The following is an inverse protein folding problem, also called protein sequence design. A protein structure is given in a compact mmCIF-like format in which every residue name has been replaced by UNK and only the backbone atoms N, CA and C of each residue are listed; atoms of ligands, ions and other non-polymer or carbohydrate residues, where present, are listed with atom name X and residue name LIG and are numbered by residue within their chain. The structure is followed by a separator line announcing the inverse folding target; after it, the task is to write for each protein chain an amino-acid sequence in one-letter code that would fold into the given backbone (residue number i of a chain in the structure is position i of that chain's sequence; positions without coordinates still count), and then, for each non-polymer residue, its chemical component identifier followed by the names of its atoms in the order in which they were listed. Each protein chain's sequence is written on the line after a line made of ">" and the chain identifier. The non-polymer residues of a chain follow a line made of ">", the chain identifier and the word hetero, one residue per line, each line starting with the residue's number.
data_IF_535866395025
#
_entry.id   IF_535866395025
#
_cell.length_a   1.000
_cell.length_b   1.000
_cell.length_c   1.000
_cell.angle_alpha   90.00
_cell.angle_beta   90.00
_cell.angle_gamma   90.00
#
_symmetry.space_group_name_H-M   'P 1'
#
loop_
_entity.id
_entity.type
_entity.pdbx_description
1 polymer ?
#
# COMPACT_ATOMS: atom_id res chain seq x y z
N UNK A 1 -3.69 30.17 -10.94
CA UNK A 1 -3.31 29.97 -9.67
C UNK A 1 -4.37 28.83 -9.47
N UNK A 2 -4.05 27.75 -9.22
CA UNK A 2 -4.10 26.66 -9.39
C UNK A 2 -5.06 25.71 -8.01
N UNK A 3 -6.19 24.94 -8.05
CA UNK A 3 -6.72 24.26 -7.56
C UNK A 3 -5.89 23.19 -5.84
N UNK A 4 -4.47 23.65 -6.07
CA UNK A 4 -3.83 22.88 -5.28
C UNK A 4 -3.86 23.22 -3.92
N UNK A 5 -4.11 24.68 -3.87
CA UNK A 5 -4.38 25.52 -2.23
C UNK A 5 -5.22 24.58 -1.08
N UNK A 6 -6.43 24.30 -2.30
CA UNK A 6 -7.96 23.33 -1.38
C UNK A 6 -7.52 21.94 -1.21
N UNK A 7 -6.11 21.55 -1.91
CA UNK A 7 -6.23 20.04 -1.32
C UNK A 7 -5.48 20.01 0.19
N UNK A 8 -4.27 21.24 -0.08
CA UNK A 8 -3.36 20.69 1.47
C UNK A 8 -4.48 21.40 2.70
N UNK A 9 -5.59 22.50 2.62
CA UNK A 9 -6.35 22.66 3.41
C UNK A 9 -7.46 21.47 3.98
N UNK A 10 -7.70 20.49 3.09
CA UNK A 10 -8.50 19.28 3.46
C UNK A 10 -7.51 18.34 4.26
N UNK A 11 -6.21 17.94 4.21
CA UNK A 11 -5.39 17.41 5.12
C UNK A 11 -4.79 17.19 6.42
N UNK A 12 -5.57 18.60 7.03
CA UNK A 12 -5.18 19.06 8.17
C UNK A 12 -5.87 18.62 8.80
N UNK A 13 -7.62 19.01 8.79
CA UNK A 13 -8.28 17.91 9.26
C UNK A 13 -9.10 16.47 9.20
N UNK A 14 -8.32 15.67 8.57
CA UNK A 14 -8.72 14.39 8.22
C UNK A 14 -7.36 14.26 8.46
N UNK A 15 -6.46 14.06 9.25
CA UNK A 15 -5.21 13.29 9.94
C UNK A 15 -5.97 12.05 11.09
N UNK A 16 -7.24 11.28 11.14
CA UNK A 16 -6.89 10.31 11.51
C UNK A 16 -5.43 9.87 11.92
N UNK A 17 -5.13 9.64 13.47
CA UNK A 17 -3.95 9.31 13.40
C UNK A 17 -3.10 8.04 12.62
N UNK A 18 -2.75 8.36 11.83
CA UNK A 18 -1.45 7.66 10.96
C UNK A 18 -0.45 6.84 11.51
N UNK A 19 -0.41 6.50 13.05
CA UNK A 19 0.25 5.81 13.20
C UNK A 19 -0.77 5.18 14.50
N UNK A 20 -1.51 4.57 14.30
CA UNK A 20 -2.28 3.28 15.00
C UNK A 20 -0.99 1.97 14.61
N UNK A 21 -0.19 2.02 15.59
CA UNK A 21 0.51 0.73 15.68
C UNK A 21 -0.43 -0.66 15.68
N UNK A 22 -0.62 -1.23 15.05
CA UNK A 22 -1.71 -2.34 14.82
C UNK A 22 -1.49 -3.36 16.01
N UNK A 23 -2.67 -3.73 16.72
CA UNK A 23 -2.28 -4.53 17.42
C UNK A 23 -1.60 -5.82 17.03
N UNK A 24 -0.90 -6.43 17.97
CA UNK A 24 0.19 -7.76 17.16
C UNK A 24 -0.50 -8.93 16.49
N UNK A 25 -1.86 -8.61 17.02
CA UNK A 25 -2.86 -9.78 15.83
C UNK A 25 -3.21 -9.45 14.39
N UNK A 26 -3.25 -7.96 14.27
CA UNK A 26 -3.77 -7.28 13.13
C UNK A 26 -2.59 -7.54 11.88
N UNK A 27 -1.48 -6.94 12.67
CA UNK A 27 0.24 -7.19 12.02
C UNK A 27 0.16 -8.63 11.41
N UNK A 28 -0.10 -10.00 12.30
CA UNK A 28 0.27 -11.32 11.91
C UNK A 28 -1.22 -11.49 10.69
N UNK A 29 -1.75 -11.30 10.51
CA UNK A 29 -3.08 -10.75 9.49
C UNK A 29 -2.67 -10.58 8.64
N UNK A 30 -2.12 -9.11 8.41
CA UNK A 30 -1.50 -8.34 7.35
C UNK A 30 -0.61 -9.38 6.56
N UNK A 31 0.67 -9.69 7.61
CA UNK A 31 1.86 -10.52 6.97
C UNK A 31 1.19 -11.92 6.34
N UNK A 32 0.61 -12.30 6.94
CA UNK A 32 -0.38 -13.80 6.30
C UNK A 32 -0.61 -13.38 4.94
N UNK A 33 -1.56 -12.57 5.02
CA UNK A 33 -2.59 -11.68 3.79
C UNK A 33 -1.27 -11.68 2.37
N UNK A 34 -0.52 -11.01 2.94
CA UNK A 34 0.98 -10.30 2.15
C UNK A 34 1.63 -11.30 1.20
N UNK A 35 2.19 -12.41 1.91
CA UNK A 35 2.61 -13.52 1.97
C UNK A 35 2.00 -14.64 0.98
N UNK A 36 0.15 -14.69 1.18
CA UNK A 36 -0.01 -15.59 0.22
C UNK A 36 -0.92 -14.99 -0.90
N UNK A 37 -1.10 -13.10 -0.87
CA UNK A 37 -1.23 -12.47 -2.16
C UNK A 37 -0.01 -12.58 -2.95
N UNK A 38 0.69 -12.39 -2.43
CA UNK A 38 2.02 -12.61 -3.55
C UNK A 38 3.00 -13.33 -3.75
N UNK A 39 3.01 -15.02 -3.19
CA UNK A 39 3.45 -16.02 -3.23
C UNK A 39 4.64 -15.52 -2.80
N UNK A 40 4.72 -15.24 -1.64
CA UNK A 40 6.22 -14.92 -0.71
C UNK A 40 6.82 -15.63 -0.04
N UNK A 41 7.87 -16.17 -0.14
CA UNK A 41 8.45 -17.15 1.15
C UNK A 41 8.17 -16.40 2.53
N UNK A 42 8.26 -17.60 3.69
CA UNK A 42 7.90 -17.43 5.22
C UNK A 42 9.27 -16.47 5.71
N UNK A 43 10.22 -16.65 4.97
CA UNK A 43 11.33 -15.24 5.39
C UNK A 43 11.04 -14.15 4.92
N UNK A 44 10.27 -13.63 3.97
CA UNK A 44 10.01 -12.23 3.80
C UNK A 44 9.59 -11.61 4.87
N UNK A 45 10.28 -10.82 5.24
CA UNK A 45 9.83 -9.63 6.42
C UNK A 45 9.00 -8.19 5.77
N UNK A 46 7.48 -8.50 5.99
CA UNK A 46 6.67 -6.93 5.94
C UNK A 46 7.77 -5.98 7.14
N UNK A 47 8.28 -4.57 6.37
CA UNK A 47 8.33 -3.75 7.40
C UNK A 47 7.54 -2.62 7.70
N UNK A 48 6.48 -2.56 6.55
CA UNK A 48 5.58 -1.38 6.20
C UNK A 48 4.52 -1.70 5.63
N UNK A 49 3.02 -1.12 5.72
CA UNK A 49 1.82 -1.28 4.61
C UNK A 49 1.52 0.32 4.72
N UNK A 50 1.09 0.55 3.66
CA UNK A 50 0.34 1.72 3.47
C UNK A 50 -0.66 1.65 2.41
N UNK A 51 -1.67 2.28 2.83
CA UNK A 51 -3.25 2.53 2.14
C UNK A 51 -2.71 3.92 0.77
N UNK A 52 -2.52 3.12 -0.49
CA UNK A 52 -1.95 4.55 -1.36
C UNK A 52 -3.11 4.34 -2.62
N UNK A 53 -3.09 5.17 -3.49
CA UNK A 53 -3.55 5.07 -5.32
C UNK A 53 -2.29 5.04 -6.08
N UNK A 54 -2.74 3.51 -6.56
CA UNK A 54 -2.18 3.89 -8.19
C UNK A 54 -2.82 4.12 -9.07
N UNK A 55 -2.13 5.08 -9.72
CA UNK A 55 -2.33 5.63 -11.14
C UNK A 55 -2.05 4.81 -12.20
N UNK A 56 -2.44 4.41 -13.24
CA UNK A 56 -2.24 4.00 -14.26
C UNK A 56 -3.16 4.14 -15.61
N UNK A 57 -2.96 5.51 -16.41
CA UNK A 57 -4.03 5.63 -17.49
C UNK A 57 -5.07 6.44 -16.60
N UNK A 58 -6.23 6.53 -17.08
CA UNK A 58 -7.28 7.84 -16.21
C UNK A 58 -7.78 7.61 -15.30
N UNK A 59 -7.86 6.35 -14.32
CA UNK A 59 -8.59 5.97 -13.23
C UNK A 59 -7.79 5.58 -12.47
N UNK A 60 -7.81 6.54 -11.04
CA UNK A 60 -6.81 5.76 -9.77
C UNK A 60 -7.86 4.69 -9.17
N UNK A 61 -6.32 3.97 -9.05
CA UNK A 61 -7.16 2.35 -7.99
C UNK A 61 -6.95 2.31 -6.68
N UNK A 62 -7.49 3.02 -5.48
CA UNK A 62 -7.66 2.74 -4.51
C UNK A 62 -6.36 1.25 -3.80
N UNK A 63 -5.73 1.11 -3.04
CA UNK A 63 -4.60 -0.29 -3.07
C UNK A 63 -4.07 -0.27 -1.17
N UNK A 64 -3.69 -1.17 -1.49
CA UNK A 64 -2.41 -1.35 -0.40
C UNK A 64 -1.01 -1.73 -1.14
N UNK A 65 0.39 -0.39 -0.26
CA UNK A 65 1.08 -0.96 -0.74
C UNK A 65 1.88 -1.55 0.40
N UNK A 66 2.86 -2.71 0.10
CA UNK A 66 3.25 -3.27 1.41
C UNK A 66 4.67 -3.21 1.01
N UNK A 67 5.80 -2.69 2.00
CA UNK A 67 7.08 -2.78 1.78
C UNK A 67 7.78 -3.75 2.50
N UNK A 68 8.64 -4.50 2.16
CA UNK A 68 9.09 -5.73 2.68
C UNK A 68 10.50 -5.86 2.34
N UNK A 69 11.22 -6.56 3.10
CA UNK A 69 13.17 -6.18 2.80
C UNK A 69 13.40 -6.46 1.24
N UNK A 70 13.08 -7.55 0.62
CA UNK A 70 13.33 -7.39 -1.18
C UNK A 70 12.33 -7.25 -1.87
N UNK A 71 10.85 -6.83 -1.30
CA UNK A 71 9.90 -6.47 -2.04
C UNK A 71 9.28 -4.60 -1.82
N UNK A 72 8.70 -4.49 -2.87
CA UNK A 72 7.78 -3.32 -3.08
C UNK A 72 6.58 -3.96 -3.85
N UNK A 73 5.31 -4.24 -2.83
CA UNK A 73 4.00 -5.00 -3.47
C UNK A 73 2.83 -3.73 -3.56
N UNK A 74 1.98 -4.00 -4.51
CA UNK A 74 1.13 -3.39 -4.74
C UNK A 74 -0.01 -3.94 -4.84
N UNK A 75 -1.25 -4.09 -4.04
CA UNK A 75 -2.32 -5.16 -4.46
C UNK A 75 -4.02 -4.29 -4.34
N UNK A 76 -4.83 -3.68 -5.47
CA UNK A 76 -6.06 -3.29 -5.37
C UNK A 76 -6.75 -4.05 -5.78
N UNK A 77 -7.94 -4.36 -5.82
CA UNK A 77 -9.26 -4.48 -6.21
C UNK A 77 -10.62 -3.82 -6.51
N UNK A 78 -10.74 -3.18 -7.59
CA UNK A 78 -11.36 -2.40 -7.79
C UNK A 78 -12.15 -2.52 -9.22
N UNK A 79 -13.91 -2.64 -8.99
CA UNK A 79 -15.00 -3.17 -10.16
C UNK A 79 -14.63 -4.50 -10.80
N UNK A 80 -14.25 -5.60 -9.87
CA UNK A 80 -13.60 -6.75 -10.48
C UNK A 80 -12.50 -6.77 -11.22
N UNK A 81 -11.23 -5.38 -11.16
CA UNK A 81 -10.39 -5.92 -11.79
C UNK A 81 -9.06 -5.82 -10.75
N UNK A 82 -8.37 -6.85 -10.56
CA UNK A 82 -7.42 -6.89 -9.48
C UNK A 82 -6.09 -6.45 -10.30
N UNK A 83 -5.99 -5.38 -9.17
CA UNK A 83 -4.41 -4.97 -9.95
C UNK A 83 -3.00 -5.58 -8.94
N UNK A 84 -2.21 -5.99 -9.02
CA UNK A 84 -0.98 -6.25 -8.31
C UNK A 84 0.48 -6.20 -9.48
N UNK A 85 1.32 -5.53 -8.12
CA UNK A 85 2.43 -5.44 -8.50
C UNK A 85 3.21 -5.64 -7.36
N UNK A 86 4.67 -6.60 -7.76
CA UNK A 86 5.85 -6.92 -6.95
C UNK A 86 6.78 -6.77 -7.67
N UNK A 87 7.57 -6.02 -7.27
CA UNK A 87 9.27 -5.75 -7.59
C UNK A 87 10.12 -5.59 -6.98
N UNK A 88 11.35 -5.92 -7.23
CA UNK A 88 12.26 -6.47 -5.97
C UNK A 88 12.97 -4.94 -6.14
N UNK A 89 13.48 -4.89 -4.75
CA UNK A 89 14.12 -3.13 -4.68
C UNK A 89 15.73 -2.89 -6.02
N UNK A 90 16.15 -4.29 -5.98
CA UNK A 90 16.82 -4.37 -6.83
C UNK A 90 17.06 -3.69 -8.47
N UNK A 91 15.33 -3.63 -9.14
CA UNK A 91 15.00 -3.26 -10.47
C UNK A 91 14.72 -2.24 -10.23
N UNK A 92 14.26 -1.18 -9.13
CA UNK A 92 14.00 -0.24 -9.38
C UNK A 92 14.94 1.12 -9.75
N UNK A 93 15.35 1.99 -10.47
CA UNK A 93 15.96 2.73 -10.58
C UNK A 93 15.93 4.05 -10.80
#
# INVERSE_FOLDING_TARGET
>A
RTKIESLVSLEEKSRPNLTEEPDSLSNRAVVHRFRKVFALSEDEKLVNYYTCCYWRGSTPCRGKLYLSVNFLCFDSFLMGKQTKIKLKWSDIT
#
